data_IF_988172699566
#
_entry.id   IF_988172699566
#
_cell.length_a   1.000
_cell.length_b   1.000
_cell.length_c   1.000
_cell.angle_alpha   90.00
_cell.angle_beta   90.00
_cell.angle_gamma   90.00
#
_symmetry.space_group_name_H-M   'P 1'
#
loop_
_entity.id
_entity.type
_entity.pdbx_description
1 polymer ?
#
# COMPACT_ATOMS: atom_id res chain seq x y z
N UNK A 1 1.98 -3.77 -20.37
CA UNK A 1 0.27 -4.60 -19.82
C UNK A 1 -0.11 -3.35 -19.11
N UNK A 2 -1.68 -3.70 -19.33
CA UNK A 2 -2.67 -2.38 -18.92
C UNK A 2 -2.39 -1.88 -17.74
N UNK A 3 -2.95 -0.54 -17.63
CA UNK A 3 -3.16 -0.02 -16.52
C UNK A 3 -4.25 -0.81 -15.22
N UNK A 4 -5.19 -0.87 -15.84
CA UNK A 4 -5.95 -2.04 -14.91
C UNK A 4 -5.03 -2.98 -13.93
N UNK A 5 -4.38 -3.61 -14.35
CA UNK A 5 -3.45 -4.67 -13.92
C UNK A 5 -2.37 -4.52 -13.15
N UNK A 6 -2.26 -2.87 -13.45
CA UNK A 6 -0.98 -2.31 -12.48
C UNK A 6 -1.65 -2.12 -10.90
N UNK A 7 -2.98 -1.48 -10.60
CA UNK A 7 -3.79 -1.45 -9.55
C UNK A 7 -3.89 -2.89 -9.22
N UNK A 8 -4.22 -3.78 -9.61
CA UNK A 8 -4.58 -5.36 -9.27
C UNK A 8 -3.25 -5.88 -8.67
N UNK A 9 -1.91 -5.33 -9.05
CA UNK A 9 -0.73 -5.49 -8.40
C UNK A 9 -0.39 -5.14 -7.11
N UNK A 10 -0.74 -3.67 -7.10
CA UNK A 10 -0.74 -2.87 -6.00
C UNK A 10 -1.96 -3.10 -4.60
N UNK A 11 -3.07 -3.39 -4.95
CA UNK A 11 -4.19 -3.90 -4.18
C UNK A 11 -3.44 -5.49 -3.58
N UNK A 12 -3.17 -6.29 -4.52
CA UNK A 12 -2.16 -7.88 -4.00
C UNK A 12 -1.10 -7.15 -3.02
N UNK A 13 -0.33 -6.42 -3.09
CA UNK A 13 0.56 -6.32 -2.53
C UNK A 13 0.53 -5.56 -1.24
N UNK A 14 -0.54 -4.33 -1.02
CA UNK A 14 -1.05 -3.99 0.10
C UNK A 14 -2.36 -5.32 0.90
N UNK A 15 -2.83 -5.98 0.26
CA UNK A 15 -3.48 -6.83 1.15
C UNK A 15 -2.54 -7.71 1.60
N UNK A 16 -1.56 -8.32 0.92
CA UNK A 16 -0.58 -9.34 1.00
C UNK A 16 -0.08 -9.14 2.83
N UNK A 17 0.43 -7.97 2.52
CA UNK A 17 1.29 -7.04 3.71
C UNK A 17 0.35 -6.47 5.11
N UNK A 18 -0.73 -6.42 4.41
CA UNK A 18 -1.99 -6.13 5.73
C UNK A 18 -2.32 -7.93 6.02
N UNK A 19 -2.70 -8.69 5.59
CA UNK A 19 -2.49 -9.71 6.03
C UNK A 19 -1.23 -10.79 7.04
N UNK A 20 -0.54 -10.53 6.73
CA UNK A 20 0.74 -11.26 6.68
C UNK A 20 1.32 -10.49 8.20
N UNK A 21 1.53 -9.27 8.22
CA UNK A 21 2.12 -8.25 9.25
C UNK A 21 0.76 -7.48 10.02
N UNK A 22 0.25 -7.21 9.13
CA UNK A 22 -1.08 -6.05 10.08
C UNK A 22 -1.54 -6.75 10.70
N UNK A 23 -1.87 -7.92 10.40
CA UNK A 23 -2.98 -9.19 10.81
C UNK A 23 -4.53 -8.52 10.64
N UNK A 24 -4.57 -7.76 9.60
CA UNK A 24 -5.84 -7.33 9.03
C UNK A 24 -6.35 -8.30 8.41
N UNK A 25 -7.87 -8.80 8.27
CA UNK A 25 -8.60 -9.85 7.42
C UNK A 25 -9.49 -8.92 6.74
N UNK A 26 -9.49 -8.49 5.61
CA UNK A 26 -11.10 -7.64 4.90
C UNK A 26 -12.20 -8.69 4.96
N UNK A 27 -12.21 -9.47 5.64
CA UNK A 27 -13.66 -10.62 5.69
C UNK A 27 -13.84 -10.79 6.46
N UNK A 28 -13.34 -10.43 7.78
CA UNK A 28 -13.29 -11.17 9.25
C UNK A 28 -13.12 -10.07 10.24
N UNK A 29 -12.56 -8.95 10.04
CA UNK A 29 -11.52 -7.52 10.96
C UNK A 29 -12.64 -6.86 10.67
N UNK A 30 -12.99 -6.17 12.23
CA UNK A 30 -13.62 -5.20 12.87
C UNK A 30 -13.51 -4.03 12.06
N UNK A 31 -11.99 -3.47 12.00
CA UNK A 31 -11.41 -2.31 11.44
C UNK A 31 -11.51 -2.85 9.97
N UNK A 32 -11.73 -2.01 9.01
CA UNK A 32 -11.73 -2.71 7.33
C UNK A 32 -11.20 -0.97 6.94
N UNK A 33 -9.88 -1.20 5.75
CA UNK A 33 -9.56 -0.25 5.63
C UNK A 33 -10.17 0.21 3.66
N UNK A 34 -10.88 1.32 3.62
CA UNK A 34 -11.51 1.89 2.64
C UNK A 34 -10.35 2.89 1.51
N UNK A 35 -10.39 2.02 0.30
CA UNK A 35 -9.87 3.04 -0.71
C UNK A 35 -10.49 4.61 -0.78
N UNK A 36 -10.37 5.36 -0.69
CA UNK A 36 -10.61 6.89 -0.78
C UNK A 36 -10.09 7.69 -1.66
N UNK A 37 -8.46 7.37 -2.10
CA UNK A 37 -8.21 8.10 -3.21
C UNK A 37 -6.88 6.73 -3.88
N UNK A 38 -6.86 6.93 -5.17
CA UNK A 38 -5.86 6.21 -5.64
C UNK A 38 -5.16 6.71 -7.07
N UNK A 39 -3.45 6.91 -6.76
CA UNK A 39 -3.29 7.25 -8.01
C UNK A 39 -1.98 6.08 -8.56
N UNK A 40 -1.49 6.62 -9.77
CA UNK A 40 -0.28 5.71 -10.89
C UNK A 40 0.39 6.75 -11.32
N UNK A 41 1.70 6.82 -10.94
CA UNK A 41 2.41 7.31 -12.54
C UNK A 41 3.44 6.04 -13.22
N UNK A 42 2.98 6.31 -14.85
CA UNK A 42 3.47 5.03 -15.27
C UNK A 42 4.48 5.48 -15.83
N UNK A 43 6.24 5.44 -15.96
CA UNK A 43 7.69 5.62 -16.26
C UNK A 43 8.25 4.77 -17.14
N UNK A 44 7.78 3.28 -17.23
CA UNK A 44 8.15 2.49 -18.19
C UNK A 44 7.21 1.04 -18.13
N UNK A 45 7.44 0.82 -19.32
CA UNK A 45 6.57 -0.48 -19.82
C UNK A 45 6.82 -1.62 -18.81
N UNK A 46 5.38 -2.08 -18.60
CA UNK A 46 5.72 -3.79 -18.14
C UNK A 46 5.57 -4.74 -18.70
N UNK A 47 5.82 -5.47 -19.21
CA UNK A 47 5.39 -7.25 -19.96
C UNK A 47 5.45 -8.25 -19.56
N UNK A 48 4.76 -9.28 -20.26
CA UNK A 48 4.70 -10.46 -19.74
C UNK A 48 6.04 -10.97 -21.14
N UNK A 49 6.90 -11.73 -20.54
CA UNK A 49 7.14 -12.56 -19.69
C UNK A 49 7.80 -11.77 -17.95
N UNK A 50 8.10 -10.62 -18.17
CA UNK A 50 8.82 -9.92 -16.76
C UNK A 50 8.28 -10.33 -15.77
N UNK A 51 9.35 -10.92 -14.45
CA UNK A 51 8.95 -10.81 -13.15
C UNK A 51 9.00 -9.48 -12.48
N UNK A 52 8.09 -9.07 -11.74
CA UNK A 52 7.93 -7.81 -10.90
C UNK A 52 8.24 -7.86 -10.08
N UNK A 53 9.28 -7.51 -9.55
CA UNK A 53 9.50 -7.20 -7.72
C UNK A 53 8.22 -5.71 -7.32
N UNK A 54 7.65 -5.60 -6.33
CA UNK A 54 7.09 -4.79 -5.58
C UNK A 54 7.57 -3.81 -4.35
N UNK A 55 7.63 -2.73 -4.22
CA UNK A 55 8.01 -2.35 -3.13
C UNK A 55 7.03 -1.65 -2.22
N UNK A 56 7.01 -1.76 -1.10
CA UNK A 56 5.62 -1.22 -0.07
C UNK A 56 6.44 -0.28 0.63
N UNK A 57 5.79 0.96 0.83
CA UNK A 57 6.43 1.95 2.65
C UNK A 57 4.82 2.90 2.53
N UNK A 58 4.74 3.41 3.54
CA UNK A 58 4.10 4.02 4.17
C UNK A 58 4.54 5.86 3.79
N UNK A 59 3.99 6.74 3.21
CA UNK A 59 4.25 8.23 3.45
C UNK A 59 3.54 8.58 4.00
N UNK A 60 2.44 8.10 4.91
CA UNK A 60 1.47 9.41 5.87
C UNK A 60 0.96 8.83 6.51
N UNK A 61 0.89 8.31 8.11
CA UNK A 61 0.50 7.85 8.82
C UNK A 61 -0.90 8.76 9.66
N UNK A 62 -1.88 8.86 9.34
CA UNK A 62 -2.87 9.49 10.27
C UNK A 62 -3.71 8.98 11.48
N UNK A 63 -4.65 9.16 11.93
CA UNK A 63 -5.42 8.69 13.00
C UNK A 63 -6.19 7.90 12.83
N UNK A 64 -6.64 7.38 11.49
CA UNK A 64 -7.58 7.16 11.12
C UNK A 64 -7.38 6.76 9.21
N UNK A 65 -6.17 7.08 8.90
CA UNK A 65 -6.05 7.19 7.36
C UNK A 65 -4.36 6.41 7.23
N UNK A 66 -4.08 6.34 6.36
CA UNK A 66 -2.74 5.64 6.15
C UNK A 66 -2.37 6.48 4.27
N UNK A 67 -1.57 6.61 4.04
CA UNK A 67 -1.36 6.68 2.32
C UNK A 67 0.20 5.77 2.10
N UNK A 68 -0.18 4.69 1.18
CA UNK A 68 0.78 3.62 0.85
C UNK A 68 1.31 3.85 -0.62
N UNK A 69 2.29 3.36 0.06
CA UNK A 69 3.26 3.71 -1.82
C UNK A 69 3.99 2.61 -1.98
N UNK A 70 3.53 2.30 -3.38
CA UNK A 70 3.95 0.61 -3.95
C UNK A 70 4.83 0.94 -5.35
N UNK A 71 5.94 0.77 -5.69
CA UNK A 71 6.79 0.65 -6.75
C UNK A 71 7.01 -0.35 -7.79
N UNK A 72 6.68 -0.81 -8.53
CA UNK A 72 6.68 -1.50 -9.58
C UNK A 72 8.11 -1.78 -10.43
N UNK A 73 9.02 -2.51 -10.14
CA UNK A 73 10.54 -2.71 -11.10
C UNK A 73 10.17 -3.92 -11.93
N UNK A 74 10.59 -4.07 -12.95
CA UNK A 74 11.09 -4.85 -13.71
C UNK A 74 12.09 -5.61 -13.06
N UNK A 75 12.59 -7.22 -13.42
CA UNK A 75 13.62 -7.73 -13.25
C UNK A 75 15.28 -7.04 -13.76
N UNK A 76 15.62 -7.27 -13.22
CA UNK A 76 17.14 -6.33 -13.46
C UNK A 76 17.49 -4.67 -13.65
N UNK A 77 16.18 -4.38 -13.45
CA UNK A 77 15.81 -2.81 -13.09
C UNK A 77 16.26 -2.14 -11.70
N UNK A 78 16.95 -1.16 -11.74
CA UNK A 78 17.02 -0.49 -10.17
C UNK A 78 15.72 0.80 -10.35
N UNK A 79 15.09 1.18 -11.57
CA UNK A 79 13.59 2.40 -11.49
C UNK A 79 12.29 1.64 -11.27
N UNK A 80 11.98 2.10 -11.04
CA UNK A 80 10.65 1.55 -11.05
C UNK A 80 10.26 2.41 -12.31
N UNK A 81 9.41 0.92 -12.75
CA UNK A 81 8.14 1.00 -14.32
C UNK A 81 6.75 2.17 -13.83
N UNK A 82 6.68 1.73 -12.57
CA UNK A 82 5.46 2.33 -12.05
C UNK A 82 5.05 2.38 -10.97
N UNK A 83 4.88 3.65 -10.28
CA UNK A 83 4.84 4.33 -8.92
C UNK A 83 2.84 4.31 -8.68
N UNK A 84 2.40 3.75 -7.61
CA UNK A 84 1.01 4.08 -7.27
C UNK A 84 0.70 4.59 -5.74
N UNK A 85 -0.19 5.32 -5.77
CA UNK A 85 -0.38 5.84 -4.37
C UNK A 85 -1.39 5.53 -3.54
N UNK A 86 -1.82 4.89 -2.86
CA UNK A 86 -3.05 4.34 -2.14
C UNK A 86 -3.64 5.44 -0.91
N UNK A 87 -4.72 5.94 -0.68
CA UNK A 87 -4.99 6.18 0.67
C UNK A 87 -6.40 5.21 1.11
N UNK A 88 -6.15 4.55 2.32
CA UNK A 88 -7.29 4.04 3.20
C UNK A 88 -7.52 5.07 3.94
N UNK A 89 -8.42 5.06 4.26
CA UNK A 89 -9.49 5.46 5.71
C UNK A 89 -9.75 4.06 6.44
N UNK A 90 -9.28 4.03 7.73
CA UNK A 90 -10.08 2.63 8.54
C UNK A 90 -11.30 3.27 8.73
N UNK A 91 -12.62 2.22 9.00
CA UNK A 91 -13.41 2.34 9.63
C UNK A 91 -13.98 1.08 10.09
N UNK A 92 -14.79 1.38 11.40
CA UNK A 92 -15.64 0.52 11.68
C UNK A 92 -16.47 -0.08 10.77
N UNK A 93 -16.14 -2.22 10.63
CA UNK A 93 -17.27 -2.66 9.94
C UNK A 93 -18.68 -2.58 9.84
N UNK A 94 -19.42 -2.27 11.20
CA UNK A 94 -20.59 -2.49 11.71
C UNK A 94 -21.30 -0.89 11.13
N UNK A 95 -20.62 0.03 12.15
CA UNK A 95 -21.06 1.27 11.76
C UNK A 95 -20.57 2.18 10.47
N UNK A 96 -19.78 1.52 9.85
CA UNK A 96 -19.16 2.29 8.35
C UNK A 96 -18.66 3.72 8.98
N UNK A 97 -18.01 4.18 10.22
CA UNK A 97 -17.59 4.99 10.22
C UNK A 97 -16.24 5.11 10.54
N UNK A 98 -14.96 6.42 10.68
CA UNK A 98 -13.96 6.63 10.57
C UNK A 98 -13.65 6.08 12.19
N UNK A 99 -12.51 4.96 12.16
CA UNK A 99 -12.04 4.22 13.34
C UNK A 99 -10.57 4.71 13.38
N UNK A 100 -10.02 4.70 15.06
CA UNK A 100 -9.03 4.65 15.12
C UNK A 100 -8.13 3.43 14.51
N UNK A 101 -6.49 3.86 13.89
CA UNK A 101 -6.14 2.33 13.60
C UNK A 101 -5.29 1.95 14.61
N UNK A 102 -5.70 0.38 15.23
CA UNK A 102 -5.67 -0.03 16.13
C UNK A 102 -3.36 -0.52 16.66
N UNK A 103 -3.42 0.03 17.31
CA UNK A 103 -2.03 0.33 18.03
C UNK A 103 -0.64 -0.78 17.30
N UNK A 104 -1.03 -2.37 17.43
CA UNK A 104 -0.48 -3.05 16.54
C UNK A 104 -0.01 -2.56 15.44
N UNK A 105 -1.42 -2.63 14.18
CA UNK A 105 -1.24 -2.38 13.11
C UNK A 105 -0.32 -1.06 12.97
N UNK A 106 -0.48 0.29 13.74
CA UNK A 106 0.23 1.62 13.25
C UNK A 106 1.55 1.32 13.63
N UNK A 107 1.89 0.94 14.67
CA UNK A 107 3.49 0.07 14.73
C UNK A 107 3.56 -0.97 13.63
N UNK A 108 3.37 -1.57 13.25
CA UNK A 108 3.73 -2.39 12.17
C UNK A 108 3.81 -1.77 10.89
N UNK A 109 2.62 -0.38 10.57
CA UNK A 109 2.84 0.62 9.39
C UNK A 109 4.64 1.58 9.88
N UNK A 110 4.40 2.09 10.79
CA UNK A 110 5.65 2.84 10.92
C UNK A 110 7.16 2.02 10.64
N UNK A 111 6.95 1.15 10.86
CA UNK A 111 8.60 0.74 10.40
C UNK A 111 8.21 0.73 9.39
N UNK A 112 7.42 0.46 8.19
CA UNK A 112 7.89 0.59 6.95
C UNK A 112 7.51 2.18 6.27
N UNK A 113 7.62 3.18 7.49
CA UNK A 113 7.90 4.66 6.95
C UNK A 113 9.46 4.87 6.82
N UNK A 114 9.59 5.73 5.65
CA UNK A 114 10.56 6.20 5.64
C UNK A 114 11.72 6.14 6.94
N UNK A 115 12.64 6.14 7.45
CA UNK A 115 13.70 7.07 8.44
C UNK A 115 14.13 8.24 7.66
N UNK A 116 13.75 9.12 8.22
CA UNK A 116 14.46 10.82 7.63
C UNK A 116 15.77 10.51 7.39
N UNK A 117 16.63 10.57 5.94
CA UNK A 117 18.34 9.93 5.80
C UNK A 117 17.84 11.95 6.48
N UNK A 118 18.24 12.50 7.75
CA UNK A 118 19.11 13.68 8.05
C UNK A 118 20.35 13.24 6.93
N UNK A 119 20.38 14.09 6.25
CA UNK A 119 21.54 14.39 5.35
C UNK A 119 22.18 15.33 6.07
N UNK A 120 23.64 15.17 6.49
CA UNK A 120 24.05 16.19 6.85
C UNK A 120 24.49 18.00 5.68
#
# INVERSE_FOLDING_TARGET
MNNAVHYGLFDSVVNRWLHDVGKQDPRSSDLIGLVVHSSCDYHAELAYPDKITAGLRIDSLGRTSVTYRVALFAENRETSAAEGIFVHVYVDRAARKPASIADGLRAAMTRLQRSEVTTP
#
